data_IF_795019501677
#
_entry.id   IF_795019501677
#
_cell.length_a   1.000
_cell.length_b   1.000
_cell.length_c   1.000
_cell.angle_alpha   90.00
_cell.angle_beta   90.00
_cell.angle_gamma   90.00
#
_symmetry.space_group_name_H-M   'P 1'
#
loop_
_entity.id
_entity.type
_entity.pdbx_description
1 polymer ?
#
# COMPACT_ATOMS: atom_id res chain seq x y z
N UNK A 1 -10.93 -2.38 -3.54
CA UNK A 1 -10.00 -1.07 -3.32
C UNK A 1 -9.02 -1.98 -2.83
N UNK A 2 -7.88 -0.94 -3.46
CA UNK A 2 -6.36 -1.34 -3.52
C UNK A 2 -5.54 -0.68 -2.47
N UNK A 3 -4.72 -1.30 -1.18
CA UNK A 3 -3.76 -0.89 -0.11
C UNK A 3 -2.22 -0.93 -0.03
N UNK A 4 -2.26 0.57 -0.10
CA UNK A 4 -0.66 0.25 -0.64
C UNK A 4 0.03 0.17 0.51
N UNK A 5 1.61 -0.73 0.49
CA UNK A 5 2.37 -0.64 1.71
C UNK A 5 3.74 -0.61 1.17
N UNK A 6 4.64 0.24 1.78
CA UNK A 6 5.91 0.00 1.12
C UNK A 6 7.03 0.79 2.20
N UNK A 7 8.67 0.32 1.98
CA UNK A 7 9.17 0.54 2.68
C UNK A 7 10.28 1.91 1.76
N UNK A 8 9.23 3.02 0.86
CA UNK A 8 9.69 3.80 -0.27
C UNK A 8 9.99 5.23 0.90
N UNK A 9 9.38 5.53 1.64
CA UNK A 9 9.18 6.65 2.41
C UNK A 9 8.50 7.65 1.68
N UNK A 10 8.91 9.15 1.48
CA UNK A 10 8.42 9.85 0.67
C UNK A 10 9.29 10.17 -0.26
N UNK A 11 8.82 9.47 -1.48
CA UNK A 11 9.23 9.20 -2.67
C UNK A 11 8.31 9.44 -4.45
N UNK A 12 8.36 10.09 -4.68
CA UNK A 12 7.99 9.54 -6.49
C UNK A 12 7.22 8.55 -6.86
N UNK A 13 8.16 7.26 -6.15
CA UNK A 13 7.97 6.15 -6.36
C UNK A 13 6.46 5.71 -5.68
N UNK A 14 6.06 5.88 -4.65
CA UNK A 14 4.33 6.11 -4.55
C UNK A 14 3.37 6.96 -5.65
N UNK A 15 3.72 7.68 -5.64
CA UNK A 15 2.79 8.81 -6.86
C UNK A 15 2.88 7.89 -7.98
N UNK A 16 4.53 7.06 -8.81
CA UNK A 16 4.35 6.63 -9.87
C UNK A 16 3.79 5.09 -9.80
N UNK A 17 3.37 4.33 -9.06
CA UNK A 17 2.80 3.49 -8.94
C UNK A 17 2.09 3.58 -8.80
N UNK A 18 1.34 4.65 -7.93
CA UNK A 18 -0.73 4.98 -8.30
C UNK A 18 -0.85 4.97 -9.78
N UNK A 19 0.11 6.05 -10.08
CA UNK A 19 -0.06 5.90 -11.63
C UNK A 19 -0.66 4.79 -12.52
N UNK A 20 0.77 4.05 -12.50
CA UNK A 20 0.42 2.91 -13.22
C UNK A 20 -0.87 1.87 -12.85
N UNK A 21 -1.66 2.26 -11.87
CA UNK A 21 -2.53 1.44 -10.89
C UNK A 21 -3.86 1.67 -11.73
N UNK A 22 -3.85 3.35 -11.86
CA UNK A 22 -4.76 3.97 -12.36
C UNK A 22 -5.07 3.78 -13.64
N UNK A 23 -3.60 4.14 -14.13
CA UNK A 23 -3.73 3.42 -15.86
C UNK A 23 -4.40 1.91 -16.05
N UNK A 24 -3.85 1.04 -15.36
CA UNK A 24 -4.58 0.22 -15.37
C UNK A 24 -5.79 -0.11 -15.12
N UNK A 25 -6.47 0.09 -14.09
CA UNK A 25 -8.00 0.14 -13.25
C UNK A 25 -7.82 1.68 -13.12
N UNK A 26 -8.65 2.44 -13.84
CA UNK A 26 -9.05 3.68 -13.74
C UNK A 26 -10.54 4.00 -11.72
N UNK A 27 -10.97 2.89 -12.39
CA UNK A 27 -12.08 2.55 -11.42
C UNK A 27 -11.71 2.58 -10.27
N UNK A 28 -10.53 1.91 -9.51
CA UNK A 28 -10.13 1.58 -8.34
C UNK A 28 -9.88 2.47 -7.61
N UNK A 29 -10.46 1.95 -6.10
CA UNK A 29 -10.05 3.23 -5.10
C UNK A 29 -8.78 2.91 -4.32
N UNK A 30 -7.87 3.27 -4.18
CA UNK A 30 -6.60 3.33 -3.88
C UNK A 30 -6.20 4.11 -2.50
N UNK A 31 -5.99 3.64 -1.51
CA UNK A 31 -5.53 3.86 -0.12
C UNK A 31 -4.34 3.17 0.53
N UNK A 32 -3.48 4.37 0.58
CA UNK A 32 -2.29 4.04 1.61
C UNK A 32 -2.63 3.83 3.02
N UNK A 33 -1.81 2.67 3.19
CA UNK A 33 -2.10 2.37 4.21
C UNK A 33 -0.64 2.65 5.05
N UNK A 34 1.25 2.80 4.80
CA UNK A 34 1.57 3.58 4.99
C UNK A 34 2.83 2.99 3.80
N UNK A 35 3.58 4.00 3.87
CA UNK A 35 4.87 4.25 3.15
C UNK A 35 6.24 4.36 3.86
N UNK A 36 6.35 4.40 5.07
CA UNK A 36 7.14 4.49 6.18
C UNK A 36 7.76 3.35 6.81
N UNK A 37 7.62 1.94 6.51
CA UNK A 37 8.40 1.12 6.90
C UNK A 37 9.91 1.15 6.52
N UNK A 38 10.26 0.47 7.99
CA UNK A 38 11.63 0.80 7.50
C UNK A 38 12.70 0.46 6.65
N UNK A 39 13.44 0.86 5.96
CA UNK A 39 13.99 0.24 4.83
C UNK A 39 14.45 -1.44 4.83
N UNK A 40 13.95 -2.23 4.05
CA UNK A 40 14.05 -3.88 4.15
C UNK A 40 13.37 -4.39 5.09
N UNK A 41 12.68 -3.72 5.91
CA UNK A 41 12.00 -4.41 6.97
C UNK A 41 10.69 -5.46 6.82
N UNK A 42 10.84 -6.38 6.33
CA UNK A 42 10.17 -7.46 6.01
C UNK A 42 9.09 -7.68 7.14
N UNK A 43 9.97 -7.36 8.40
CA UNK A 43 9.08 -8.27 9.82
C UNK A 43 7.94 -6.98 10.37
N UNK A 44 8.58 -5.97 10.06
CA UNK A 44 8.06 -5.04 10.03
C UNK A 44 6.35 -4.77 9.26
N UNK A 45 6.51 -4.99 8.24
CA UNK A 45 5.71 -4.85 7.05
C UNK A 45 4.95 -5.86 7.02
N UNK A 46 5.15 -7.17 7.26
CA UNK A 46 4.39 -8.41 7.76
C UNK A 46 3.30 -8.36 9.07
N UNK A 47 3.96 -7.60 10.22
CA UNK A 47 3.53 -7.13 11.39
C UNK A 47 2.77 -6.22 11.23
N UNK A 48 2.88 -5.52 10.69
CA UNK A 48 1.57 -3.76 10.35
C UNK A 48 0.72 -4.54 9.79
N UNK A 49 1.31 -5.54 8.39
CA UNK A 49 -0.36 -6.02 8.06
C UNK A 49 -0.85 -7.29 8.29
N UNK A 50 -0.74 -7.93 9.56
CA UNK A 50 -1.19 -8.89 10.17
C UNK A 50 -2.27 -8.38 11.00
N UNK A 51 -1.54 -6.99 11.53
CA UNK A 51 -2.60 -6.31 12.55
C UNK A 51 -3.46 -5.63 12.39
N UNK A 52 -3.37 -4.82 10.86
CA UNK A 52 -4.78 -3.93 10.20
C UNK A 52 -5.11 -4.39 8.87
N UNK A 53 -4.82 -5.28 8.20
CA UNK A 53 -5.74 -5.92 6.96
C UNK A 53 -7.07 -5.91 7.09
N UNK A 54 -7.39 -6.46 8.97
CA UNK A 54 -8.94 -6.47 9.33
C UNK A 54 -10.10 -5.13 9.25
N UNK A 55 -9.50 -4.10 9.14
CA UNK A 55 -10.27 -2.79 9.51
C UNK A 55 -10.42 -2.41 7.62
N UNK A 56 -10.15 -3.30 6.69
CA UNK A 56 -10.35 -2.77 5.50
C UNK A 56 -11.70 -4.29 5.11
N UNK A 57 -12.58 -3.55 4.12
CA UNK A 57 -13.48 -4.28 3.77
C UNK A 57 -13.30 -5.91 3.08
N UNK A 58 -14.00 -6.67 3.60
CA UNK A 58 -14.12 -7.84 2.31
C UNK A 58 -13.64 -7.60 0.74
N UNK A 59 -12.74 -8.50 0.08
CA UNK A 59 -12.33 -8.05 -1.10
C UNK A 59 -11.51 -6.94 -1.50
N UNK A 60 -10.90 -6.39 -0.25
CA UNK A 60 -10.04 -5.21 -0.10
C UNK A 60 -8.68 -6.14 -1.14
N UNK A 61 -8.14 -5.53 -1.87
CA UNK A 61 -6.60 -5.94 -2.22
C UNK A 61 -5.17 -5.28 -1.70
#
# INVERSE_FOLDING_TARGET
>A
MIVLMTDFGESEYVGVMKGVIFSACPESQVVDLTHSISPQSVREGAWILLNDYKHFPQGTV
#
